data_IF_956033447085
#
_entry.id   IF_956033447085
#
_cell.length_a   1.000
_cell.length_b   1.000
_cell.length_c   1.000
_cell.angle_alpha   90.00
_cell.angle_beta   90.00
_cell.angle_gamma   90.00
#
_symmetry.space_group_name_H-M   'P 1'
#
loop_
_entity.id
_entity.type
_entity.pdbx_description
1 polymer ?
#
# COMPACT_ATOMS: atom_id res chain seq x y z
N UNK A 1 -58.34 -9.90 -14.15
CA UNK A 1 -57.62 -11.18 -13.97
C UNK A 1 -56.52 -9.93 -14.49
N UNK A 2 -55.22 -9.23 -13.96
CA UNK A 2 -53.83 -9.20 -14.73
C UNK A 2 -53.03 -8.37 -13.84
N UNK A 3 -52.65 -9.34 -12.85
CA UNK A 3 -51.97 -8.42 -11.77
C UNK A 3 -51.05 -9.05 -11.38
N UNK A 4 -50.76 -10.57 -12.30
CA UNK A 4 -49.71 -11.70 -11.96
C UNK A 4 -48.47 -11.87 -13.03
N UNK A 5 -48.51 -10.58 -14.04
CA UNK A 5 -47.56 -10.35 -14.84
C UNK A 5 -46.41 -9.32 -14.78
N UNK A 6 -47.35 -8.25 -14.11
CA UNK A 6 -46.24 -7.08 -13.39
C UNK A 6 -45.08 -7.36 -12.35
N UNK A 7 -46.11 -8.22 -11.48
CA UNK A 7 -44.61 -9.05 -10.29
C UNK A 7 -43.82 -9.79 -10.67
N UNK A 8 -43.74 -10.59 -11.40
CA UNK A 8 -42.92 -11.08 -12.06
C UNK A 8 -41.81 -10.57 -12.89
N UNK A 9 -41.82 -9.06 -13.68
CA UNK A 9 -41.39 -8.79 -14.46
C UNK A 9 -40.81 -7.65 -13.24
N UNK A 10 -41.22 -6.99 -12.34
CA UNK A 10 -40.58 -6.23 -11.50
C UNK A 10 -39.18 -7.20 -11.16
N UNK A 11 -39.66 -8.44 -9.99
CA UNK A 11 -38.73 -9.34 -9.46
C UNK A 11 -37.34 -9.74 -10.38
N UNK A 12 -37.88 -9.85 -11.98
CA UNK A 12 -36.63 -9.95 -12.76
C UNK A 12 -36.03 -8.83 -12.90
N UNK A 13 -36.77 -7.15 -13.19
CA UNK A 13 -35.26 -6.73 -12.96
C UNK A 13 -34.94 -6.28 -11.75
N UNK A 14 -35.39 -6.29 -10.57
CA UNK A 14 -34.51 -6.38 -9.69
C UNK A 14 -33.24 -7.25 -9.07
N UNK A 15 -33.61 -8.74 -9.87
CA UNK A 15 -32.29 -9.56 -10.60
C UNK A 15 -31.58 -9.09 -11.20
N UNK A 16 -31.67 -8.43 -12.32
CA UNK A 16 -30.87 -7.97 -13.61
C UNK A 16 -29.84 -6.44 -12.88
N UNK A 17 -30.77 -5.81 -12.19
CA UNK A 17 -30.06 -4.75 -11.16
C UNK A 17 -28.98 -5.33 -10.23
N UNK A 18 -29.83 -6.09 -9.63
CA UNK A 18 -28.74 -6.90 -9.00
C UNK A 18 -27.29 -7.63 -9.10
N UNK A 19 -27.35 -8.33 -10.23
CA UNK A 19 -26.27 -9.29 -10.93
C UNK A 19 -25.87 -7.94 -11.79
N UNK A 20 -26.14 -6.65 -12.58
CA UNK A 20 -25.22 -5.92 -12.73
C UNK A 20 -24.39 -5.24 -11.53
N UNK A 21 -24.94 -4.85 -10.65
CA UNK A 21 -24.72 -4.08 -9.58
C UNK A 21 -23.30 -5.06 -8.87
N UNK A 22 -22.93 -6.60 -9.12
CA UNK A 22 -22.16 -7.39 -8.56
C UNK A 22 -20.71 -7.72 -9.51
N UNK A 23 -21.16 -7.25 -11.14
CA UNK A 23 -20.53 -7.46 -12.12
C UNK A 23 -19.75 -5.85 -12.29
N UNK A 24 -20.41 -4.97 -11.70
CA UNK A 24 -19.76 -3.51 -11.96
C UNK A 24 -18.81 -3.32 -10.61
N UNK A 25 -18.81 -4.15 -9.27
CA UNK A 25 -18.12 -3.87 -8.57
C UNK A 25 -17.36 -4.60 -8.40
N UNK A 26 -17.03 -6.19 -8.88
CA UNK A 26 -16.34 -6.85 -9.60
C UNK A 26 -14.99 -6.37 -10.63
N UNK A 27 -15.43 -5.70 -11.11
CA UNK A 27 -14.89 -4.95 -12.73
C UNK A 27 -14.27 -3.98 -12.09
N UNK A 28 -14.69 -2.91 -10.79
CA UNK A 28 -13.91 -1.88 -10.12
C UNK A 28 -12.64 -2.45 -9.65
N UNK A 29 -13.13 -3.73 -8.40
CA UNK A 29 -11.90 -3.52 -7.66
C UNK A 29 -10.92 -4.49 -8.91
N UNK A 30 -11.11 -5.28 -9.44
CA UNK A 30 -9.93 -5.67 -10.07
C UNK A 30 -9.20 -4.67 -11.47
N UNK A 31 -10.09 -3.69 -11.52
CA UNK A 31 -9.57 -2.36 -11.95
C UNK A 31 -8.88 -1.76 -10.87
N UNK A 32 -9.33 -1.47 -9.66
CA UNK A 32 -7.73 -0.77 -8.91
C UNK A 32 -7.25 -1.70 -8.10
N UNK A 33 -7.14 -3.12 -8.26
CA UNK A 33 -6.21 -4.69 -7.88
C UNK A 33 -4.99 -3.62 -9.30
N UNK A 34 -5.66 -3.94 -10.13
CA UNK A 34 -4.81 -3.80 -11.66
C UNK A 34 -4.38 -2.07 -11.54
N UNK A 35 -4.46 -0.93 -11.27
CA UNK A 35 -4.01 0.07 -10.99
C UNK A 35 -2.72 -0.12 -9.97
N UNK A 36 -3.07 -0.73 -8.80
CA UNK A 36 -2.30 -1.05 -7.81
C UNK A 36 -0.81 -1.65 -7.82
N UNK A 37 -1.07 -2.78 -8.72
CA UNK A 37 0.09 -3.46 -9.41
C UNK A 37 0.77 -2.91 -10.53
N UNK A 38 0.59 -2.45 -11.20
CA UNK A 38 1.27 -1.21 -11.90
C UNK A 38 1.60 -0.03 -11.84
N UNK A 39 1.59 0.42 -10.30
CA UNK A 39 2.13 1.72 -10.14
C UNK A 39 3.32 2.16 -10.18
N UNK A 40 3.73 3.06 -10.90
CA UNK A 40 5.24 3.62 -11.08
C UNK A 40 5.92 3.57 -9.65
N UNK A 41 7.16 2.46 -9.56
CA UNK A 41 7.62 2.37 -8.60
C UNK A 41 8.26 4.01 -7.57
N UNK A 42 8.08 5.23 -8.07
CA UNK A 42 8.19 6.46 -7.82
C UNK A 42 6.86 6.95 -6.72
N UNK A 43 5.65 6.25 -7.54
CA UNK A 43 4.15 6.50 -6.88
C UNK A 43 4.32 5.53 -5.60
N UNK A 44 4.80 4.39 -5.72
CA UNK A 44 4.61 3.20 -4.61
C UNK A 44 5.75 3.79 -3.76
N UNK A 45 6.77 4.58 -3.83
CA UNK A 45 7.87 4.90 -2.97
C UNK A 45 6.95 6.08 -1.63
N UNK A 46 6.45 7.32 -2.67
CA UNK A 46 5.82 8.05 -2.31
C UNK A 46 4.60 7.34 -0.43
N UNK A 47 3.78 6.22 -1.44
CA UNK A 47 2.76 5.76 -0.60
C UNK A 47 3.31 5.15 0.54
N UNK A 48 4.50 4.62 -0.17
CA UNK A 48 5.29 3.85 1.75
C UNK A 48 5.77 4.84 2.49
N UNK A 49 6.64 5.91 2.34
CA UNK A 49 6.63 6.57 3.36
C UNK A 49 5.86 7.29 3.81
N UNK A 50 5.04 7.67 3.28
CA UNK A 50 3.49 8.48 3.72
C UNK A 50 2.89 7.40 5.14
N UNK A 51 2.58 6.29 4.42
CA UNK A 51 2.52 4.81 5.28
C UNK A 51 3.57 4.60 6.43
N UNK A 52 4.51 4.85 6.31
CA UNK A 52 5.74 5.03 7.30
C UNK A 52 5.78 5.71 8.32
N UNK A 53 5.28 7.09 8.19
CA UNK A 53 5.07 8.05 8.98
C UNK A 53 4.17 8.37 9.63
N UNK A 54 2.49 7.63 8.94
CA UNK A 54 1.53 7.59 9.52
C UNK A 54 1.47 6.67 11.11
N UNK A 55 2.02 5.19 10.26
CA UNK A 55 1.93 3.79 11.27
C UNK A 55 3.40 4.66 12.45
N UNK A 56 4.41 5.07 12.50
CA UNK A 56 4.84 5.89 13.46
C UNK A 56 4.60 7.04 14.38
N UNK A 57 3.60 7.36 13.85
CA UNK A 57 2.85 8.62 14.88
C UNK A 57 1.99 7.85 15.50
N UNK A 58 1.17 6.56 14.94
CA UNK A 58 0.33 6.09 15.55
C UNK A 58 1.75 4.77 16.53
N UNK A 59 2.44 4.90 16.38
CA UNK A 59 3.39 4.02 17.35
C UNK A 59 3.21 2.41 17.16
N UNK A 60 2.80 2.53 15.66
CA UNK A 60 2.66 0.80 15.33
C UNK A 60 4.22 0.88 14.64
N UNK A 61 5.17 0.53 15.18
CA UNK A 61 6.16 0.45 14.90
C UNK A 61 6.98 -0.60 14.00
N UNK A 62 6.32 -1.76 14.70
CA UNK A 62 6.40 -2.99 13.20
C UNK A 62 5.96 -2.36 11.97
N UNK A 63 4.64 -1.91 11.73
CA UNK A 63 4.33 -1.64 10.46
C UNK A 63 5.22 -0.78 10.14
N UNK A 64 5.46 0.49 10.56
CA UNK A 64 6.08 1.36 10.10
C UNK A 64 7.86 1.07 9.47
N UNK A 65 8.63 -0.21 10.38
CA UNK A 65 9.63 -0.87 10.01
C UNK A 65 9.24 -1.15 8.48
N UNK A 66 8.11 -2.26 8.71
CA UNK A 66 7.62 -2.96 7.40
C UNK A 66 7.72 -2.02 5.88
N UNK A 67 7.55 -1.18 6.15
CA UNK A 67 7.01 0.04 5.55
C UNK A 67 8.68 0.80 4.74
N UNK A 68 9.25 1.16 5.95
CA UNK A 68 10.77 1.63 5.40
C UNK A 68 11.39 0.77 4.86
N UNK A 69 11.23 -0.71 5.42
CA UNK A 69 11.98 -1.65 4.28
C UNK A 69 11.62 -1.32 3.11
N UNK A 70 10.28 -1.43 2.76
CA UNK A 70 9.92 -1.42 1.44
C UNK A 70 10.37 0.53 0.70
N UNK A 71 10.66 1.25 1.43
CA UNK A 71 11.04 2.61 1.07
C UNK A 71 12.68 2.54 1.07
N UNK A 72 13.62 1.60 1.43
CA UNK A 72 14.77 1.73 1.41
C UNK A 72 14.87 1.11 -0.87
N UNK A 73 14.39 -0.04 -0.60
CA UNK A 73 14.56 -0.85 -2.21
C UNK A 73 13.55 0.04 -2.98
N UNK A 74 12.07 0.57 -2.82
CA UNK A 74 11.90 1.31 -4.15
C UNK A 74 12.62 2.92 -3.84
N UNK A 75 13.39 3.13 -3.29
CA UNK A 75 14.44 4.62 -3.58
C UNK A 75 15.37 3.76 -3.82
N UNK A 76 15.99 2.48 -3.86
CA UNK A 76 16.96 2.07 -4.86
C UNK A 76 16.43 1.88 -6.37
N UNK A 77 15.43 1.65 -6.26
CA UNK A 77 14.65 1.16 -7.86
C UNK A 77 15.22 2.80 -8.57
N UNK A 78 14.10 3.49 -7.59
CA UNK A 78 14.21 4.80 -8.35
C UNK A 78 15.56 6.11 -8.88
N UNK A 79 16.29 5.68 -7.73
CA UNK A 79 17.44 6.72 -7.97
C UNK A 79 18.88 5.92 -8.20
N UNK A 80 18.84 4.53 -7.53
CA UNK A 80 20.36 4.00 -7.46
C UNK A 80 20.70 4.18 -6.55
N UNK A 81 22.18 3.20 -6.53
CA UNK A 81 22.60 2.96 -5.41
C UNK A 81 23.71 4.25 -5.19
N UNK A 82 23.95 5.78 -5.98
CA UNK A 82 25.12 6.66 -5.44
C UNK A 82 23.93 8.17 -5.01
N UNK A 83 23.10 7.75 -4.79
CA UNK A 83 21.73 8.78 -4.86
C UNK A 83 21.62 9.04 -3.31
N UNK A 84 22.04 10.42 -2.73
CA UNK A 84 21.85 10.62 -1.22
C UNK A 84 20.13 10.13 -0.45
N UNK A 85 19.22 10.12 -1.45
CA UNK A 85 17.96 9.52 -0.83
C UNK A 85 17.82 7.93 -0.56
N UNK A 86 18.78 7.26 -1.26
CA UNK A 86 19.37 6.03 -0.01
C UNK A 86 20.04 5.93 0.62
N UNK A 87 20.67 6.69 0.73
CA UNK A 87 21.33 7.11 2.48
C UNK A 87 20.27 7.54 3.12
N UNK A 88 18.98 8.69 2.94
CA UNK A 88 18.38 8.80 3.78
C UNK A 88 17.47 7.98 4.31
N UNK A 89 17.04 6.39 3.33
CA UNK A 89 16.11 6.21 3.38
C UNK A 89 16.75 5.08 4.59
N UNK A 90 17.92 4.64 4.31
CA UNK A 90 19.08 4.26 4.92
C UNK A 90 18.38 4.29 6.98
N UNK A 91 18.90 5.67 6.69
CA UNK A 91 19.03 6.26 8.08
C UNK A 91 17.25 6.41 9.23
N UNK A 92 16.67 6.98 8.21
CA UNK A 92 15.05 6.11 8.31
C UNK A 92 14.45 4.86 8.64
N UNK A 93 15.05 3.86 8.17
CA UNK A 93 15.18 2.26 8.46
C UNK A 93 15.68 2.31 9.84
N UNK A 94 17.02 2.78 9.84
CA UNK A 94 17.42 2.72 11.30
C UNK A 94 16.89 3.35 12.16
N UNK A 95 16.56 4.76 12.16
CA UNK A 95 15.32 4.95 13.08
C UNK A 95 14.14 4.38 13.48
N UNK A 96 13.47 3.90 12.38
CA UNK A 96 12.75 2.74 13.03
C UNK A 96 12.70 1.44 13.59
N UNK A 97 14.38 0.92 13.33
CA UNK A 97 14.84 -0.29 14.05
C UNK A 97 15.20 0.06 15.41
N UNK A 98 15.42 1.59 15.88
CA UNK A 98 16.01 1.75 16.93
C UNK A 98 14.55 1.77 18.02
N UNK A 99 13.18 2.17 17.59
CA UNK A 99 11.88 2.50 17.90
C UNK A 99 11.49 1.21 18.39
N UNK A 100 11.85 0.24 17.28
CA UNK A 100 11.47 -1.10 17.90
C UNK A 100 12.55 -2.23 18.75
N UNK A 101 12.11 -1.93 19.93
CA UNK A 101 13.15 -3.02 21.11
C UNK A 101 13.61 -4.17 20.46
N UNK A 102 14.95 -3.99 20.83
CA UNK A 102 15.84 -5.27 20.76
C UNK A 102 16.01 -5.53 19.22
N UNK A 103 16.47 -4.18 18.44
CA UNK A 103 16.69 -4.19 17.09
C UNK A 103 17.81 -3.07 16.51
N UNK A 104 18.52 -3.26 18.01
CA UNK A 104 19.62 -2.04 18.13
C UNK A 104 21.29 -2.74 16.79
N UNK A 105 20.99 -3.94 16.56
CA UNK A 105 22.35 -4.34 16.05
C UNK A 105 22.12 -3.84 14.36
N UNK A 106 20.90 -4.26 14.15
CA UNK A 106 20.02 -3.78 12.76
C UNK A 106 19.82 -2.30 12.39
N UNK A 107 19.70 -1.19 13.71
CA UNK A 107 19.54 -0.19 13.28
C UNK A 107 21.23 0.69 12.99
N UNK A 108 22.23 -0.09 14.31
CA UNK A 108 23.57 0.00 13.19
C UNK A 108 23.96 -0.26 11.72
N UNK A 109 23.57 -0.96 11.70
CA UNK A 109 23.78 -1.79 9.87
C UNK A 109 23.48 -0.85 8.88
N UNK A 110 22.16 -0.08 9.14
CA UNK A 110 21.72 0.46 8.54
C UNK A 110 22.16 1.74 8.72
N UNK A 111 22.50 2.55 9.76
CA UNK A 111 23.05 3.94 9.71
C UNK A 111 24.68 3.67 9.30
N UNK A 112 25.20 3.01 9.28
CA UNK A 112 26.50 2.65 8.40
C UNK A 112 26.13 2.18 7.21
N UNK A 113 25.04 2.39 6.24
CA UNK A 113 24.79 2.00 5.33
C UNK A 113 24.33 3.58 4.39
N UNK A 114 24.39 4.20 5.35
CA UNK A 114 23.92 5.69 5.34
C UNK A 114 24.71 6.82 4.94
N UNK A 115 26.38 6.22 4.73
CA UNK A 115 28.07 7.20 4.72
C UNK A 115 28.03 6.86 3.49
#
# INVERSE_FOLDING_TARGET
>A
MQESQETHISNHLDEVVAAVSITHRKKFQNKLLQTALFQPPREKLHLCEEKAKSYSNSHEYKQAVHELVRCVALTRICYGDSHWKLAEAHVNLAQGYLQLKGLSLQAKQHAEKAR
#
